data_IF_763268180848
#
_entry.id   IF_763268180848
#
_cell.length_a   1.000
_cell.length_b   1.000
_cell.length_c   1.000
_cell.angle_alpha   90.00
_cell.angle_beta   90.00
_cell.angle_gamma   90.00
#
_symmetry.space_group_name_H-M   'P 1'
#
loop_
_entity.id
_entity.type
_entity.pdbx_description
1 polymer ?
#
# COMPACT_ATOMS: atom_id res chain seq x y z
N UNK A 1 6.33 5.39 -0.53
CA UNK A 1 4.82 5.68 -0.42
C UNK A 1 4.61 5.65 1.06
N UNK A 2 4.03 4.62 1.94
CA UNK A 2 3.93 5.10 3.03
C UNK A 2 5.29 4.54 4.16
N UNK A 3 5.21 5.20 5.24
CA UNK A 3 6.51 5.42 5.48
C UNK A 3 6.53 4.32 6.95
N UNK A 4 6.92 4.41 7.96
CA UNK A 4 7.70 3.22 8.87
C UNK A 4 6.61 3.39 10.03
N UNK A 5 6.17 4.82 10.46
CA UNK A 5 5.17 5.16 11.11
C UNK A 5 3.21 4.42 10.93
N UNK A 6 3.36 4.69 9.57
CA UNK A 6 1.78 4.04 9.09
C UNK A 6 2.42 2.70 8.59
N UNK A 7 3.15 1.91 8.77
CA UNK A 7 3.43 0.51 8.49
C UNK A 7 3.54 -0.44 10.29
N UNK A 8 3.63 1.07 11.10
CA UNK A 8 3.62 0.59 12.68
C UNK A 8 2.06 0.26 12.41
N UNK A 9 1.14 1.42 12.43
CA UNK A 9 -0.16 1.37 12.40
C UNK A 9 -0.73 0.53 11.60
N UNK A 10 -0.61 0.41 10.70
CA UNK A 10 -1.40 -1.12 10.02
C UNK A 10 -0.47 -2.22 10.53
N UNK A 11 0.35 -2.78 11.43
CA UNK A 11 0.88 -3.95 11.71
C UNK A 11 -0.45 -3.73 13.06
N UNK A 12 -0.44 -3.12 14.21
CA UNK A 12 -1.09 -2.87 14.98
C UNK A 12 -2.46 -3.19 14.81
N UNK A 13 -3.22 -2.82 13.34
CA UNK A 13 -4.70 -3.25 12.91
C UNK A 13 -4.75 -4.76 12.42
N UNK A 14 -3.31 -5.34 12.08
CA UNK A 14 -3.20 -6.22 11.97
C UNK A 14 -3.15 -6.40 10.20
N UNK A 15 -2.94 -5.60 9.42
CA UNK A 15 -2.91 -5.24 8.20
C UNK A 15 -1.67 -5.49 7.42
N UNK A 16 -1.04 -6.59 7.93
CA UNK A 16 0.40 -6.66 7.06
C UNK A 16 0.21 -6.94 5.50
N UNK A 17 -0.53 -7.88 5.08
CA UNK A 17 -1.06 -7.72 3.66
C UNK A 17 -1.13 -6.50 2.84
N UNK A 18 -1.88 -5.59 3.97
CA UNK A 18 -1.65 -4.21 3.12
C UNK A 18 -0.19 -3.32 2.84
N UNK A 19 0.35 -3.70 4.27
CA UNK A 19 1.60 -3.39 3.71
C UNK A 19 2.28 -3.68 2.59
N UNK A 20 2.37 -5.39 2.40
CA UNK A 20 2.81 -5.87 1.21
C UNK A 20 2.28 -5.52 -0.07
N UNK A 21 1.42 -5.06 0.34
CA UNK A 21 0.55 -4.43 -1.21
C UNK A 21 1.11 -3.07 -1.33
N UNK A 22 1.00 -1.96 -0.86
CA UNK A 22 1.69 -0.97 -1.01
C UNK A 22 3.27 -0.81 -0.97
N UNK A 23 4.04 -1.88 -0.24
CA UNK A 23 5.69 -2.37 -0.86
C UNK A 23 5.32 -2.59 -2.06
N UNK A 24 4.65 -3.53 -3.42
CA UNK A 24 4.55 -3.85 -4.50
C UNK A 24 4.00 -2.47 -5.49
N UNK A 25 2.98 -1.98 -5.04
CA UNK A 25 3.08 -0.37 -5.50
C UNK A 25 4.37 -0.02 -6.18
N UNK A 26 4.87 0.20 -4.62
CA UNK A 26 6.09 1.41 -4.27
C UNK A 26 7.16 0.59 -5.77
N UNK A 27 7.36 -0.72 -5.25
CA UNK A 27 8.41 -1.62 -6.56
C UNK A 27 7.83 -1.11 -7.93
N UNK A 28 7.43 -1.36 -8.38
CA UNK A 28 6.28 -1.46 -9.51
C UNK A 28 5.50 0.14 -10.31
N UNK A 29 6.57 1.24 -9.42
CA UNK A 29 5.89 2.49 -9.42
C UNK A 29 5.48 3.18 -10.61
N UNK A 30 5.52 2.92 -11.92
CA UNK A 30 5.61 3.38 -13.06
C UNK A 30 3.99 2.70 -13.33
N UNK A 31 3.86 1.27 -13.44
CA UNK A 31 2.49 0.39 -13.16
C UNK A 31 1.50 1.58 -12.66
N UNK A 32 1.73 2.12 -11.31
CA UNK A 32 1.26 2.33 -10.57
C UNK A 32 0.85 4.42 -9.99
N UNK A 33 1.67 4.91 -10.86
CA UNK A 33 1.90 6.42 -10.55
C UNK A 33 1.08 7.05 -11.17
N UNK A 34 0.36 6.83 -12.21
CA UNK A 34 -1.04 7.32 -13.08
C UNK A 34 -2.23 6.86 -12.00
N UNK A 35 -2.57 6.14 -11.20
CA UNK A 35 -3.89 5.69 -10.53
C UNK A 35 -4.06 7.30 -9.68
N UNK A 36 -5.21 7.48 -9.05
CA UNK A 36 -5.59 7.86 -7.86
C UNK A 36 -5.27 6.89 -6.42
N UNK A 37 -5.18 7.98 -5.46
CA UNK A 37 -5.10 7.33 -4.37
C UNK A 37 -6.19 6.27 -4.07
N UNK A 38 -7.82 6.94 -4.20
CA UNK A 38 -8.41 5.99 -4.23
C UNK A 38 -8.38 4.14 -5.05
N UNK A 39 -7.83 4.21 -6.29
CA UNK A 39 -7.96 3.15 -6.55
C UNK A 39 -6.10 2.50 -6.40
N UNK A 40 -5.39 3.22 -6.26
CA UNK A 40 -4.11 2.23 -5.32
C UNK A 40 -4.51 1.55 -4.21
N UNK A 41 -5.86 2.07 -3.51
CA UNK A 41 -6.14 1.83 -2.05
C UNK A 41 -6.97 0.45 -2.12
N UNK A 42 -8.11 0.33 -3.21
CA UNK A 42 -9.15 -0.48 -3.49
C UNK A 42 -8.08 -1.62 -4.38
N UNK A 43 -6.62 -1.10 -4.78
CA UNK A 43 -5.90 -2.19 -5.49
C UNK A 43 -4.95 -2.82 -4.15
N UNK A 44 -4.69 -2.49 -2.46
CA UNK A 44 -4.14 -2.62 -1.70
C UNK A 44 -5.36 -3.92 -0.70
N UNK A 45 -6.45 -3.37 -0.89
CA UNK A 45 -7.29 -4.18 -0.08
C UNK A 45 -7.85 -5.50 -1.00
N UNK A 46 -7.78 -4.87 -1.92
CA UNK A 46 -7.75 -6.60 -3.13
C UNK A 46 -6.51 -7.43 -3.02
N UNK A 47 -5.55 -7.26 -1.79
CA UNK A 47 -4.29 -7.94 -2.44
C UNK A 47 -4.27 -9.24 -1.85
#
# INVERSE_FOLDING_TARGET
MINDETKRKLRELHLDEMIQAFEEQEKYHSHYASLSFDDRLNAAVDY
#
